data_IF_953791251194
#
_entry.id   IF_953791251194
#
_cell.length_a   1.000
_cell.length_b   1.000
_cell.length_c   1.000
_cell.angle_alpha   90.00
_cell.angle_beta   90.00
_cell.angle_gamma   90.00
#
_symmetry.space_group_name_H-M   'P 1'
#
loop_
_entity.id
_entity.type
_entity.pdbx_description
1 polymer ?
#
# COMPACT_ATOMS: atom_id res chain seq x y z
N UNK A 1 20.62 21.24 -26.84
CA UNK A 1 19.58 20.28 -26.51
C UNK A 1 18.58 20.94 -25.31
N UNK A 2 17.25 21.24 -25.56
CA UNK A 2 16.53 21.12 -23.89
C UNK A 2 16.71 20.57 -23.11
N UNK A 3 16.47 20.57 -21.61
CA UNK A 3 16.29 19.59 -20.92
C UNK A 3 15.43 18.80 -20.37
N UNK A 4 15.10 17.52 -20.20
CA UNK A 4 14.02 16.55 -20.28
C UNK A 4 13.14 17.01 -18.89
N UNK A 5 12.15 17.52 -19.26
CA UNK A 5 11.05 18.37 -18.00
C UNK A 5 10.20 16.74 -17.29
N UNK A 6 11.03 15.65 -16.49
CA UNK A 6 10.31 14.82 -16.11
C UNK A 6 9.06 15.66 -15.25
N UNK A 7 7.62 15.63 -15.48
CA UNK A 7 6.84 16.10 -15.18
C UNK A 7 5.40 15.26 -15.37
N UNK A 8 5.96 13.82 -14.64
CA UNK A 8 4.22 13.55 -14.29
C UNK A 8 4.29 12.59 -13.05
N UNK A 9 4.08 12.91 -11.21
CA UNK A 9 3.26 12.20 -10.75
C UNK A 9 1.88 12.35 -10.55
N UNK A 10 1.19 12.67 -11.90
CA UNK A 10 -0.25 12.76 -12.00
C UNK A 10 -0.38 14.52 -11.30
N UNK A 11 -0.12 15.38 -12.42
CA UNK A 11 -0.28 16.80 -12.50
C UNK A 11 -0.67 17.36 -11.18
N UNK A 12 -0.01 17.05 -9.99
CA UNK A 12 0.02 18.12 -8.48
C UNK A 12 -1.10 17.35 -7.77
N UNK A 13 -1.34 16.14 -8.17
CA UNK A 13 -2.29 14.71 -6.89
C UNK A 13 -3.42 15.16 -7.10
N UNK A 14 -4.11 15.76 -8.12
CA UNK A 14 -5.73 15.86 -8.65
C UNK A 14 -6.36 15.21 -9.95
N UNK A 15 -5.27 14.03 -10.44
CA UNK A 15 -5.21 12.91 -10.67
C UNK A 15 -4.46 11.82 -10.58
N UNK A 16 -5.68 10.42 -10.78
CA UNK A 16 -5.38 8.96 -10.72
C UNK A 16 -4.81 8.51 -12.12
N UNK A 17 -3.86 7.86 -11.59
CA UNK A 17 -3.09 6.38 -12.86
C UNK A 17 -3.88 5.85 -13.15
N UNK A 18 -4.03 5.30 -14.57
CA UNK A 18 -5.14 4.05 -14.53
C UNK A 18 -4.39 3.22 -15.61
N UNK A 19 -4.60 1.83 -15.34
CA UNK A 19 -3.63 1.23 -16.43
C UNK A 19 -4.28 0.80 -18.16
N UNK A 20 -4.61 0.31 -18.70
CA UNK A 20 -5.21 -0.01 -19.70
C UNK A 20 -6.25 -0.85 -19.33
N UNK A 21 -6.23 -1.04 -18.58
CA UNK A 21 -7.58 -1.74 -18.22
C UNK A 21 -8.23 -1.26 -16.73
N UNK A 22 -9.18 -0.69 -16.48
CA UNK A 22 -9.73 -0.09 -15.45
C UNK A 22 -10.85 -0.91 -14.89
N UNK A 23 -10.53 -1.64 -13.88
CA UNK A 23 -11.20 -2.21 -12.75
C UNK A 23 -11.80 -1.60 -11.85
N UNK A 24 -11.34 -0.11 -11.48
CA UNK A 24 -12.33 0.22 -10.94
C UNK A 24 -12.29 2.09 -11.20
N UNK A 25 -14.02 2.72 -11.31
CA UNK A 25 -14.46 2.22 -10.42
C UNK A 25 -15.55 0.46 -10.47
N UNK A 26 -15.90 -0.08 -9.77
CA UNK A 26 -16.39 -1.26 -10.39
C UNK A 26 -18.12 -0.90 -11.34
N UNK A 27 -18.15 -1.65 -12.35
CA UNK A 27 -19.23 -1.77 -12.87
C UNK A 27 -20.56 -2.48 -11.97
N UNK A 28 -21.27 -1.10 -12.02
CA UNK A 28 -22.40 -1.32 -11.07
C UNK A 28 -23.83 -1.54 -11.70
N UNK A 29 -23.74 -1.24 -12.99
CA UNK A 29 -24.88 -0.94 -14.78
C UNK A 29 -25.26 0.23 -15.05
N UNK A 30 -23.85 1.28 -14.37
CA UNK A 30 -23.96 2.87 -14.37
C UNK A 30 -22.73 2.77 -15.70
N UNK A 31 -22.68 3.35 -16.87
CA UNK A 31 -21.92 3.69 -17.93
C UNK A 31 -21.02 5.12 -17.53
N UNK A 32 -21.59 5.83 -17.10
CA UNK A 32 -21.71 7.04 -16.66
C UNK A 32 -21.40 7.46 -14.99
N UNK A 33 -20.02 8.08 -14.71
CA UNK A 33 -20.06 8.56 -13.14
C UNK A 33 -20.04 10.01 -12.93
N UNK A 34 -20.86 10.60 -12.28
CA UNK A 34 -20.02 11.72 -11.72
C UNK A 34 -18.82 11.47 -11.24
N UNK A 35 -17.87 12.79 -11.36
CA UNK A 35 -16.51 12.16 -10.46
C UNK A 35 -16.47 14.01 -9.70
N UNK A 36 -16.73 13.19 -8.26
CA UNK A 36 -16.74 14.28 -7.28
C UNK A 36 -15.45 13.74 -6.55
N UNK A 37 -14.43 14.67 -6.14
CA UNK A 37 -13.18 14.62 -5.21
C UNK A 37 -13.64 13.23 -3.64
N UNK A 38 -14.71 12.56 -3.19
CA UNK A 38 -15.04 12.03 -2.36
C UNK A 38 -14.78 10.64 -2.98
N UNK A 39 -15.37 11.02 -4.37
CA UNK A 39 -15.39 9.65 -5.26
C UNK A 39 -13.88 8.97 -6.09
N UNK A 40 -13.21 10.01 -5.79
CA UNK A 40 -11.74 9.89 -6.77
C UNK A 40 -11.04 9.02 -4.97
N UNK A 41 -11.11 9.95 -4.01
CA UNK A 41 -10.95 9.25 -3.09
C UNK A 41 -11.04 7.93 -2.40
N UNK A 42 -11.92 7.38 -3.08
CA UNK A 42 -12.65 6.09 -2.69
C UNK A 42 -12.19 5.05 -3.74
N UNK A 43 -11.93 5.38 -5.04
CA UNK A 43 -11.77 4.99 -6.49
C UNK A 43 -10.13 4.37 -5.86
N UNK A 44 -9.46 5.42 -5.64
CA UNK A 44 -8.05 5.40 -5.06
C UNK A 44 -7.79 4.37 -3.86
N UNK A 45 -8.53 4.50 -3.27
CA UNK A 45 -8.79 3.35 -1.70
C UNK A 45 -8.96 1.71 -2.40
N UNK A 46 -10.25 2.01 -3.30
CA UNK A 46 -10.53 0.68 -3.56
C UNK A 46 -10.01 -0.25 -4.51
N UNK A 47 -8.90 0.67 -5.64
CA UNK A 47 -8.43 0.21 -6.66
C UNK A 47 -6.62 -0.17 -6.10
N UNK A 48 -5.89 0.27 -4.75
CA UNK A 48 -5.04 -0.04 -4.09
C UNK A 48 -3.53 1.23 -4.98
N UNK A 49 -4.26 1.17 -6.53
CA UNK A 49 -2.97 2.35 -6.65
C UNK A 49 -3.11 3.60 -7.09
N UNK A 50 -2.29 4.19 -5.68
CA UNK A 50 -2.64 5.69 -5.77
C UNK A 50 -0.96 6.02 -5.41
N UNK A 51 -0.85 6.90 -6.52
CA UNK A 51 0.62 7.51 -6.64
C UNK A 51 0.91 9.09 -5.90
N UNK A 52 -0.23 9.72 -5.54
CA UNK A 52 -0.17 10.87 -5.15
C UNK A 52 0.46 10.98 -3.45
N UNK A 53 1.13 11.76 -3.66
CA UNK A 53 1.65 12.04 -2.54
C UNK A 53 1.57 11.53 -0.87
N UNK A 54 0.02 11.83 -0.94
CA UNK A 54 -0.75 11.87 0.73
C UNK A 54 -0.55 10.01 0.59
N UNK A 55 -0.82 9.43 -0.32
CA UNK A 55 -0.65 7.88 -0.15
C UNK A 55 0.67 7.30 -0.26
N UNK A 56 1.70 8.01 -0.95
CA UNK A 56 3.00 7.79 -0.64
C UNK A 56 3.65 8.04 0.85
N UNK A 57 3.46 8.29 1.47
CA UNK A 57 3.75 8.92 2.81
C UNK A 57 3.31 7.68 3.61
N UNK A 58 1.58 7.35 3.08
CA UNK A 58 1.19 6.25 4.10
C UNK A 58 2.19 5.07 3.68
N UNK A 59 2.25 4.21 2.82
CA UNK A 59 3.24 3.45 2.17
C UNK A 59 4.76 3.80 2.96
N UNK A 60 4.93 4.63 3.22
CA UNK A 60 6.68 4.88 3.76
C UNK A 60 6.15 4.52 5.14
N UNK A 61 5.37 4.94 5.78
CA UNK A 61 5.13 4.92 7.58
C UNK A 61 4.64 3.74 7.67
N UNK A 62 3.78 3.13 6.45
CA UNK A 62 3.74 1.52 7.26
C UNK A 62 5.29 0.64 6.75
N UNK A 63 6.05 0.80 5.95
CA UNK A 63 7.31 0.43 5.85
C UNK A 63 8.59 0.43 7.29
N UNK A 64 8.22 1.72 7.76
CA UNK A 64 8.52 2.18 8.51
C UNK A 64 8.29 1.05 10.09
N UNK A 65 6.91 1.56 10.31
CA UNK A 65 6.32 0.51 11.52
C UNK A 65 6.66 -0.80 11.18
N UNK A 66 7.20 -1.44 9.83
CA UNK A 66 7.32 -2.88 9.47
C UNK A 66 8.94 -2.67 10.33
N UNK A 67 9.56 -2.05 9.91
CA UNK A 67 10.80 -1.85 10.36
C UNK A 67 11.11 -1.98 12.01
N UNK A 68 10.67 -1.10 12.08
CA UNK A 68 10.02 -0.66 13.98
C UNK A 68 9.97 -2.22 14.55
N UNK A 69 8.76 -2.79 14.22
CA UNK A 69 8.16 -4.56 14.82
C UNK A 69 9.69 -5.11 14.44
N UNK A 70 10.17 -5.37 13.57
CA UNK A 70 11.57 -5.91 13.21
C UNK A 70 12.95 -5.33 14.60
N UNK A 71 12.64 -4.53 14.47
CA UNK A 71 14.03 -4.16 15.42
C UNK A 71 13.63 -3.92 16.93
N UNK A 72 12.26 -4.05 17.01
CA UNK A 72 12.09 -4.39 18.53
C UNK A 72 12.09 -6.14 18.92
N UNK A 73 12.28 -6.99 18.07
CA UNK A 73 12.89 -8.28 18.30
C UNK A 73 14.22 -8.16 18.80
N UNK A 74 14.56 -8.23 19.98
CA UNK A 74 16.22 -9.28 20.74
C UNK A 74 16.38 -10.38 19.66
N UNK A 75 17.55 -9.34 19.61
CA UNK A 75 18.79 -10.58 18.40
C UNK A 75 18.63 -11.85 19.17
N UNK A 76 19.15 -11.60 20.33
CA UNK A 76 19.23 -13.43 20.76
C UNK A 76 18.01 -14.19 20.96
N UNK A 77 16.41 -13.81 21.19
CA UNK A 77 15.20 -14.34 20.22
C UNK A 77 15.01 -15.35 19.15
N UNK A 78 15.42 -16.20 18.94
CA UNK A 78 15.33 -17.02 18.41
C UNK A 78 14.03 -18.21 18.14
N UNK A 79 13.08 -17.65 19.22
CA UNK A 79 11.40 -18.17 19.73
C UNK A 79 10.84 -18.23 18.49
N UNK A 80 9.82 -19.33 18.40
CA UNK A 80 8.95 -19.31 17.00
C UNK A 80 7.59 -18.29 17.44
N UNK A 81 8.18 -17.21 18.29
CA UNK A 81 6.90 -16.74 19.08
C UNK A 81 6.57 -15.33 18.09
N UNK A 82 7.86 -15.22 17.14
CA UNK A 82 7.49 -14.07 16.24
C UNK A 82 7.46 -14.73 14.48
N UNK A 83 6.24 -14.93 14.37
CA UNK A 83 6.01 -15.58 12.99
C UNK A 83 6.84 -14.52 11.96
N UNK A 84 6.87 -13.16 11.88
CA UNK A 84 7.15 -12.27 11.08
C UNK A 84 8.77 -11.60 11.57
N UNK A 85 9.84 -12.20 12.16
CA UNK A 85 11.01 -11.75 12.41
C UNK A 85 11.79 -11.39 11.38
N UNK A 86 12.87 -10.36 11.66
CA UNK A 86 13.98 -10.22 10.93
C UNK A 86 14.20 -11.15 9.81
N UNK A 87 14.26 -12.39 9.83
CA UNK A 87 14.71 -13.40 8.39
C UNK A 87 13.38 -13.17 7.80
N UNK A 88 12.30 -13.78 8.29
CA UNK A 88 10.59 -13.53 7.49
C UNK A 88 11.01 -12.19 6.15
N UNK A 89 11.17 -11.00 7.09
CA UNK A 89 11.08 -9.77 6.12
C UNK A 89 12.22 -9.53 5.18
N UNK A 90 13.67 -10.47 5.45
CA UNK A 90 15.09 -9.84 5.07
C UNK A 90 15.69 -10.72 4.50
N UNK A 91 15.43 -12.48 4.15
CA UNK A 91 15.53 -13.37 3.50
C UNK A 91 15.93 -13.01 1.79
N UNK A 92 14.65 -12.66 1.54
CA UNK A 92 14.70 -12.02 0.34
C UNK A 92 15.53 -10.59 -0.12
N UNK A 93 16.65 -10.02 -1.12
CA UNK A 93 16.47 -8.85 -1.71
C UNK A 93 15.84 -7.54 -1.83
N UNK A 94 14.29 -8.09 -1.92
CA UNK A 94 13.31 -7.11 -2.03
C UNK A 94 12.37 -7.41 -1.08
N UNK A 95 11.67 -6.19 -0.40
CA UNK A 95 10.36 -6.84 0.34
C UNK A 95 9.54 -7.16 -0.60
N UNK A 96 8.45 -8.51 -0.47
CA UNK A 96 8.00 -9.19 -1.20
C UNK A 96 6.55 -8.59 -0.96
N UNK A 97 6.05 -8.05 -2.23
CA UNK A 97 4.55 -7.64 -1.56
C UNK A 97 3.50 -8.35 -1.42
N UNK A 98 3.67 -9.45 -1.22
CA UNK A 98 2.64 -10.50 -0.57
C UNK A 98 2.74 -10.85 1.10
N UNK A 99 3.91 -10.21 1.80
CA UNK A 99 4.87 -9.94 2.84
C UNK A 99 3.64 -8.76 3.44
N UNK A 100 3.93 -8.09 3.12
CA UNK A 100 3.41 -6.28 3.37
C UNK A 100 1.79 -6.63 2.95
N UNK A 101 1.33 -7.12 2.01
CA UNK A 101 -0.60 -6.87 2.10
C UNK A 101 -0.83 -7.76 3.21
N UNK A 102 -0.54 -9.10 3.26
CA UNK A 102 -0.28 -9.66 4.84
C UNK A 102 -0.41 -8.69 6.33
N UNK A 103 0.70 -7.64 6.12
CA UNK A 103 0.70 -7.10 7.30
C UNK A 103 -0.08 -6.44 6.98
N UNK A 104 -0.58 -5.20 6.03
CA UNK A 104 -1.48 -4.43 6.02
C UNK A 104 -3.38 -4.92 6.91
N UNK A 105 -3.60 -6.60 6.47
CA UNK A 105 -4.60 -7.21 6.41
C UNK A 105 -4.75 -7.20 7.64
N UNK A 106 -3.59 -7.82 8.94
CA UNK A 106 -3.40 -7.95 10.15
C UNK A 106 -3.04 -6.47 11.21
N UNK A 107 -2.93 -5.70 10.37
CA UNK A 107 -2.81 -4.16 11.45
C UNK A 107 -3.41 -3.45 10.85
N UNK A 108 -4.60 -3.06 9.93
CA UNK A 108 -5.14 -2.13 9.22
C UNK A 108 -6.72 -2.78 9.19
N UNK A 109 -6.75 -3.37 8.81
CA UNK A 109 -8.08 -3.83 7.76
C UNK A 109 -8.72 -4.87 9.38
N UNK A 110 -8.57 -4.97 10.61
CA UNK A 110 -8.78 -6.26 11.71
C UNK A 110 -8.98 -7.25 11.00
N UNK A 111 -8.16 -8.02 10.11
CA UNK A 111 -8.39 -9.38 9.72
C UNK A 111 -7.70 -10.37 10.71
N UNK A 112 -7.41 -10.20 11.90
CA UNK A 112 -7.00 -11.16 13.14
C UNK A 112 -8.29 -11.07 13.77
N UNK A 113 -8.71 -12.36 13.02
CA UNK A 113 -10.17 -13.10 13.98
C UNK A 113 -9.13 -13.13 14.75
N UNK A 114 -9.50 -12.49 16.24
CA UNK A 114 -9.38 -12.95 17.58
C UNK A 114 -10.16 -14.11 17.51
N UNK A 115 -9.56 -15.14 17.44
CA UNK A 115 -10.11 -16.95 18.47
C UNK A 115 -10.39 -15.99 20.60
N UNK A 116 -11.61 -15.88 20.45
CA UNK A 116 -11.97 -16.18 21.76
C UNK A 116 -11.72 -17.23 22.21
#
# INVERSE_FOLDING_TARGET
MPESSFRDPAKGGKTLLRGPEMKIPAYRGEQEFEVTPERVEQWAKDGWVDLRPQNIKIWQDRIRKIFEEINSIPEDDTSSQYERDRQYWLEDEAIHIGKVVGWIFSHEEKGLRMKD
#
